data_IF_406465484554
#
_entry.id   IF_406465484554
#
_cell.length_a   1.000
_cell.length_b   1.000
_cell.length_c   1.000
_cell.angle_alpha   90.00
_cell.angle_beta   90.00
_cell.angle_gamma   90.00
#
_symmetry.space_group_name_H-M   'P 1'
#
loop_
_entity.id
_entity.type
_entity.pdbx_description
1 polymer ?
#
# COMPACT_ATOMS: atom_id res chain seq x y z
N UNK A 1 -15.22 13.37 -9.65
CA UNK A 1 -13.82 13.19 -10.71
C UNK A 1 -14.80 12.45 -11.86
N UNK A 2 -14.34 12.65 -13.00
CA UNK A 2 -14.16 11.91 -14.54
C UNK A 2 -13.67 10.74 -14.66
N UNK A 3 -13.09 10.46 -13.61
CA UNK A 3 -12.56 9.06 -13.98
C UNK A 3 -13.53 8.19 -13.78
N UNK A 4 -13.55 6.94 -14.25
CA UNK A 4 -14.54 5.88 -14.28
C UNK A 4 -13.55 4.98 -12.91
N UNK A 5 -14.37 4.69 -12.41
CA UNK A 5 -14.19 4.06 -11.18
C UNK A 5 -13.02 2.40 -11.50
N UNK A 6 -13.53 1.60 -12.82
CA UNK A 6 -12.76 0.92 -12.78
C UNK A 6 -11.08 1.23 -13.67
N UNK A 7 -10.88 2.21 -14.17
CA UNK A 7 -9.61 2.96 -14.89
C UNK A 7 -9.19 2.94 -13.37
N UNK A 8 -9.72 3.72 -12.29
CA UNK A 8 -9.22 4.28 -10.91
C UNK A 8 -8.69 3.18 -10.15
N UNK A 9 -9.38 1.96 -10.34
CA UNK A 9 -8.89 0.71 -9.35
C UNK A 9 -7.64 -0.01 -10.04
N UNK A 10 -7.90 0.09 -11.24
CA UNK A 10 -6.52 -0.85 -12.61
C UNK A 10 -5.15 0.14 -12.12
N UNK A 11 -5.20 1.47 -12.38
CA UNK A 11 -4.22 2.09 -11.79
C UNK A 11 -3.60 2.21 -10.31
N UNK A 12 -4.69 2.53 -9.50
CA UNK A 12 -4.52 1.92 -8.07
C UNK A 12 -3.30 0.19 -7.95
N UNK A 13 -4.00 -0.46 -8.08
CA UNK A 13 -3.30 -1.65 -8.11
C UNK A 13 -1.89 -1.46 -9.05
N UNK A 14 -1.95 -1.07 -9.72
CA UNK A 14 -0.70 -1.38 -10.36
C UNK A 14 0.98 -0.59 -9.39
N UNK A 15 -0.35 1.28 -9.33
CA UNK A 15 0.56 1.75 -8.50
C UNK A 15 1.17 0.89 -7.51
N UNK A 16 -0.06 0.72 -6.34
CA UNK A 16 0.42 -0.56 -5.11
C UNK A 16 1.26 -1.37 -5.19
N UNK A 17 1.42 -2.04 -6.72
CA UNK A 17 2.74 -2.79 -6.80
C UNK A 17 4.13 -1.90 -7.01
N UNK A 18 4.27 -1.44 -7.83
CA UNK A 18 5.31 -0.17 -8.45
C UNK A 18 5.73 -0.28 -6.49
N UNK A 19 4.68 0.85 -6.35
CA UNK A 19 5.12 1.12 -4.84
C UNK A 19 5.97 0.15 -4.02
N UNK A 20 4.99 -0.69 -3.71
CA UNK A 20 5.91 -1.96 -3.25
C UNK A 20 7.13 -2.31 -3.42
N UNK A 21 7.37 -2.39 -5.06
CA UNK A 21 8.70 -2.94 -5.41
C UNK A 21 9.50 -1.87 -5.31
N UNK A 22 9.60 -0.53 -5.17
CA UNK A 22 10.25 0.14 -5.36
C UNK A 22 10.72 0.66 -3.82
N UNK A 23 9.84 0.62 -3.19
CA UNK A 23 10.27 1.15 -1.84
C UNK A 23 10.89 -0.11 -0.81
N UNK A 24 10.50 -1.77 -1.53
CA UNK A 24 11.33 -2.50 -1.20
C UNK A 24 12.80 -2.59 -1.60
N UNK A 25 13.03 -2.51 -2.83
CA UNK A 25 14.38 -2.19 -3.96
C UNK A 25 15.06 -1.10 -3.68
N UNK A 26 14.73 0.04 -3.28
CA UNK A 26 15.47 1.07 -2.56
C UNK A 26 15.53 1.18 -1.24
N UNK A 27 14.86 0.87 -0.36
CA UNK A 27 14.71 0.87 1.24
C UNK A 27 15.15 -0.61 1.96
N UNK A 28 14.63 -1.10 1.34
CA UNK A 28 14.94 -2.81 2.25
C UNK A 28 16.16 -3.56 2.50
N UNK A 29 16.82 -3.90 3.53
CA UNK A 29 18.30 -4.17 3.89
C UNK A 29 18.55 -5.18 3.60
N UNK A 30 17.30 -6.49 3.07
CA UNK A 30 17.93 -7.96 2.79
C UNK A 30 17.40 -8.30 1.06
N UNK A 31 18.07 -8.55 0.57
CA UNK A 31 17.95 -9.70 -0.37
C UNK A 31 17.61 -9.37 -2.14
N UNK A 32 17.68 -10.63 -3.18
CA UNK A 32 17.42 -10.25 -3.95
C UNK A 32 15.39 -10.97 -4.41
N UNK A 33 15.07 -11.52 -3.20
CA UNK A 33 13.88 -12.25 -3.81
C UNK A 33 12.78 -11.83 -3.95
N UNK A 34 12.53 -9.68 -4.10
CA UNK A 34 11.69 -9.37 -4.08
C UNK A 34 10.12 -10.02 -3.41
N UNK A 35 10.15 -10.44 -2.30
CA UNK A 35 9.25 -10.80 -1.70
C UNK A 35 10.27 -10.52 -0.04
N UNK A 36 9.19 -10.33 0.77
CA UNK A 36 9.48 -9.83 2.84
C UNK A 36 9.22 -11.69 2.23
N UNK A 37 10.12 -11.97 3.88
CA UNK A 37 9.97 -13.39 4.12
C UNK A 37 9.31 -13.39 5.57
N UNK A 38 9.20 -11.98 6.06
CA UNK A 38 7.78 -11.80 7.15
C UNK A 38 7.05 -11.18 7.70
N UNK A 39 6.37 -10.69 7.86
CA UNK A 39 5.35 -9.69 8.16
C UNK A 39 6.18 -8.40 8.90
N UNK A 40 7.08 -8.73 9.82
CA UNK A 40 7.96 -7.63 10.65
C UNK A 40 8.99 -7.39 9.81
N UNK A 41 9.89 -8.46 8.35
CA UNK A 41 10.36 -7.23 7.28
C UNK A 41 9.65 -6.53 6.53
N UNK A 42 8.61 -6.50 6.26
CA UNK A 42 8.03 -5.67 5.67
C UNK A 42 7.86 -4.34 5.73
N UNK A 43 7.34 -4.44 7.14
CA UNK A 43 7.52 -3.12 8.25
C UNK A 43 8.76 -2.83 9.19
N UNK A 44 9.90 -3.66 8.53
CA UNK A 44 11.66 -3.27 9.39
C UNK A 44 11.88 -2.47 7.77
N UNK A 45 11.38 -1.35 7.86
CA UNK A 45 12.01 -0.17 6.32
C UNK A 45 13.09 0.44 7.59
N UNK A 46 14.08 -0.36 6.70
CA UNK A 46 15.79 0.35 6.28
C UNK A 46 16.22 1.18 8.17
N UNK A 47 15.43 1.33 9.07
CA UNK A 47 16.01 2.08 9.93
C UNK A 47 17.38 1.82 10.44
N UNK A 48 17.84 0.92 10.31
CA UNK A 48 19.08 0.37 10.72
C UNK A 48 20.25 0.89 9.39
N UNK A 49 19.94 1.50 8.16
CA UNK A 49 20.77 2.05 7.55
C UNK A 49 21.06 3.64 8.09
N UNK A 50 22.53 3.60 8.32
CA UNK A 50 23.45 4.62 8.53
C UNK A 50 23.28 5.93 8.07
N UNK A 51 22.44 6.08 7.34
CA UNK A 51 21.82 6.62 6.05
C UNK A 51 20.83 7.69 5.96
N UNK A 52 20.84 9.18 6.81
CA UNK A 52 20.31 9.70 7.38
C UNK A 52 19.12 10.01 6.22
N UNK A 53 19.21 10.20 4.95
CA UNK A 53 17.92 10.57 4.14
C UNK A 53 17.61 9.11 3.98
N UNK A 54 17.79 8.06 4.10
CA UNK A 54 17.00 6.35 3.89
C UNK A 54 15.94 6.59 4.80
N UNK A 55 16.82 6.67 6.28
CA UNK A 55 15.97 6.70 7.66
C UNK A 55 14.45 7.93 7.64
N UNK A 56 14.71 9.18 6.91
CA UNK A 56 13.82 10.49 6.96
C UNK A 56 12.86 9.36 5.38
N UNK A 57 13.45 8.78 4.53
CA UNK A 57 12.55 8.26 3.23
C UNK A 57 11.34 7.23 3.90
N UNK A 58 12.16 6.53 4.91
CA UNK A 58 11.43 5.12 5.52
C UNK A 58 10.24 5.77 6.13
N UNK A 59 10.30 6.88 6.89
CA UNK A 59 9.55 7.33 8.01
C UNK A 59 8.15 8.13 7.62
N UNK A 60 8.48 8.43 6.31
CA UNK A 60 7.74 8.97 5.50
C UNK A 60 6.75 7.91 4.78
N UNK A 61 7.43 6.59 4.20
CA UNK A 61 6.68 5.51 3.09
C UNK A 61 5.73 4.78 4.39
N UNK A 62 6.59 4.19 5.92
CA UNK A 62 5.75 3.37 6.67
C UNK A 62 4.52 3.77 6.80
N UNK A 63 3.55 4.89 7.12
CA UNK A 63 2.49 4.94 7.12
C UNK A 63 1.64 4.38 6.01
N UNK A 64 1.99 5.03 4.98
CA UNK A 64 1.45 4.61 3.76
C UNK A 64 1.91 3.21 3.21
N UNK A 65 2.75 2.38 4.07
CA UNK A 65 2.55 0.95 3.73
C UNK A 65 1.97 0.14 4.84
N UNK A 66 1.87 0.78 6.09
CA UNK A 66 1.09 0.55 6.94
C UNK A 66 -0.88 0.00 6.28
N UNK A 67 -0.89 1.11 5.59
CA UNK A 67 -2.08 1.22 4.87
C UNK A 67 -2.30 0.54 3.60
N UNK A 68 -1.79 0.30 2.95
CA UNK A 68 -0.98 -0.58 1.55
C UNK A 68 -1.09 -1.93 2.14
N UNK A 69 -0.37 -2.61 3.16
CA UNK A 69 0.39 -3.79 3.93
C UNK A 69 -0.75 -4.35 5.01
N UNK A 70 -0.81 -3.52 6.11
CA UNK A 70 -1.47 -3.27 7.09
C UNK A 70 -2.38 -4.77 7.62
N UNK A 71 -3.35 -4.81 6.99
CA UNK A 71 -4.70 -5.49 7.20
C UNK A 71 -3.79 -6.44 7.09
N UNK A 72 -3.03 -6.94 6.28
CA UNK A 72 -2.38 -8.36 5.71
C UNK A 72 -1.33 -8.83 6.79
N UNK A 73 -0.79 -7.72 7.25
CA UNK A 73 0.11 -8.55 8.07
C UNK A 73 -0.12 -7.71 9.12
N UNK A 74 -1.54 -7.89 9.88
CA UNK A 74 -2.23 -7.95 11.46
C UNK A 74 -1.93 -9.50 11.87
N UNK A 75 -1.51 -9.73 13.29
CA UNK A 75 -1.15 -11.16 13.56
C UNK A 75 -2.35 -11.96 13.54
N UNK A 76 -3.54 -11.46 14.03
CA UNK A 76 -4.95 -11.73 13.56
C UNK A 76 -5.07 -12.60 12.48
N UNK A 77 -4.58 -12.43 11.20
CA UNK A 77 -4.39 -13.17 9.71
C UNK A 77 -3.25 -13.52 10.04
N UNK A 78 -2.67 -14.74 10.47
CA UNK A 78 -1.77 -15.93 10.70
C UNK A 78 -1.69 -16.04 9.32
N UNK A 79 -2.32 -15.54 8.17
CA UNK A 79 -1.98 -16.24 6.88
C UNK A 79 -0.11 -15.61 6.61
N UNK A 80 0.28 -14.81 6.76
CA UNK A 80 1.36 -14.21 6.59
C UNK A 80 2.86 -15.63 7.51
N UNK A 81 2.11 -15.88 8.35
CA UNK A 81 2.98 -16.89 9.44
C UNK A 81 2.91 -18.36 9.02
N UNK A 82 2.29 -19.02 8.08
CA UNK A 82 1.69 -20.39 7.60
C UNK A 82 2.30 -20.31 6.46
N UNK A 83 3.62 -19.59 5.74
CA UNK A 83 4.11 -19.66 4.59
C UNK A 83 2.82 -19.56 3.26
N UNK A 84 1.84 -19.08 2.90
CA UNK A 84 1.05 -19.29 2.47
C UNK A 84 1.62 -19.37 0.55
N UNK A 85 0.49 -20.17 -0.30
CA UNK A 85 1.93 -20.40 -1.60
C UNK A 85 1.72 -19.15 -2.21
N UNK A 86 2.56 -18.56 -2.69
CA UNK A 86 2.55 -17.14 -3.68
C UNK A 86 1.88 -16.82 -4.11
N UNK A 87 1.16 -17.19 -4.68
CA UNK A 87 -0.14 -17.32 -5.47
C UNK A 87 -1.20 -16.35 -4.85
N UNK A 88 -1.51 -16.98 -3.91
CA UNK A 88 -2.78 -16.26 -2.61
C UNK A 88 -2.42 -14.86 -2.56
N UNK A 89 -1.47 -14.79 -1.86
CA UNK A 89 -0.60 -13.37 -1.05
C UNK A 89 -1.07 -12.33 -2.39
N UNK A 90 -1.11 -12.89 -3.46
CA UNK A 90 -1.56 -11.67 -4.89
C UNK A 90 -2.79 -11.67 -4.42
N UNK A 91 -3.62 -12.40 -4.79
CA UNK A 91 -5.34 -12.58 -4.41
C UNK A 91 -5.59 -11.72 -3.42
N UNK A 92 -5.30 -11.78 -2.33
CA UNK A 92 -5.67 -11.25 -1.15
C UNK A 92 -4.95 -9.66 -1.25
N UNK A 93 -4.11 -9.32 -1.63
CA UNK A 93 -3.33 -7.75 -1.95
C UNK A 93 -4.73 -7.35 -2.74
N UNK A 94 -4.91 -8.03 -4.04
CA UNK A 94 -5.89 -7.13 -5.02
C UNK A 94 -7.08 -7.37 -4.78
N UNK A 95 -7.57 -7.92 -4.08
CA UNK A 95 -9.23 -7.84 -3.06
C UNK A 95 -9.66 -6.61 -2.17
N UNK A 96 -8.04 -6.51 -1.31
CA UNK A 96 -8.17 -5.43 -0.37
C UNK A 96 -7.85 -4.72 -0.79
N UNK A 97 -7.09 -4.24 -1.94
CA UNK A 97 -6.67 -2.80 -3.15
C UNK A 97 -8.09 -2.27 -3.88
N UNK A 98 -8.68 -3.30 -3.97
CA UNK A 98 -10.09 -3.14 -4.82
C UNK A 98 -10.78 -2.15 -3.93
N UNK A 99 -11.05 -2.86 -2.69
CA UNK A 99 -12.16 -2.26 -1.93
C UNK A 99 -11.45 -1.11 -1.54
N UNK A 100 -10.47 -1.21 -1.41
CA UNK A 100 -9.66 0.34 -0.37
C UNK A 100 -9.72 1.53 -2.05
N UNK A 101 -9.64 0.80 -3.50
CA UNK A 101 -9.60 1.94 -4.21
C UNK A 101 -10.89 2.38 -4.07
N UNK A 102 -11.67 1.55 -4.15
CA UNK A 102 -13.21 1.84 -4.36
C UNK A 102 -13.69 2.76 -3.34
N UNK A 103 -13.21 2.44 -2.08
CA UNK A 103 -13.43 3.89 -1.09
C UNK A 103 -13.02 5.02 -1.04
N UNK A 104 -11.50 4.82 -1.42
CA UNK A 104 -10.48 6.26 -1.84
C UNK A 104 -11.22 7.14 -3.30
N UNK A 105 -11.90 6.17 -4.03
CA UNK A 105 -12.89 6.98 -5.20
C UNK A 105 -14.26 7.80 -4.71
N UNK A 106 -14.66 6.94 -4.25
CA UNK A 106 -15.83 6.97 -3.63
C UNK A 106 -15.95 8.38 -2.63
N UNK A 107 -14.91 8.87 -1.70
CA UNK A 107 -14.17 9.52 -0.86
C UNK A 107 -14.07 11.03 -1.77
N UNK A 108 -13.57 10.34 -2.57
CA UNK A 108 -12.39 11.73 -3.85
C UNK A 108 -13.63 12.50 -4.69
N UNK A 109 -14.72 11.75 -4.83
CA UNK A 109 -15.77 11.73 -5.41
C UNK A 109 -16.59 12.54 -4.59
N UNK A 110 -16.86 12.59 -3.67
CA UNK A 110 -17.93 13.42 -2.85
C UNK A 110 -17.11 14.55 -2.11
N UNK A 111 -15.81 14.83 -1.68
CA UNK A 111 -15.03 15.72 -1.17
C UNK A 111 -15.62 16.97 -2.83
N UNK A 112 -15.00 16.30 -3.79
CA UNK A 112 -15.21 17.36 -4.99
C UNK A 112 -16.84 17.72 -5.71
N UNK A 113 -17.63 17.01 -5.19
CA UNK A 113 -18.87 18.04 -5.40
C UNK A 113 -19.08 18.80 -3.91
N UNK A 114 -18.58 18.38 -2.74
CA UNK A 114 -18.91 19.74 -1.54
C UNK A 114 -18.12 21.10 -1.90
N UNK A 115 -17.37 20.40 -3.08
CA UNK A 115 -16.35 21.79 -3.55
C UNK A 115 -17.40 22.94 -4.36
N UNK A 116 -17.53 22.11 -5.22
CA UNK A 116 -19.08 22.66 -6.19
C UNK A 116 -19.88 23.65 -6.26
N UNK A 117 -20.61 23.57 -5.09
CA UNK A 117 -21.36 24.15 -4.54
C UNK A 117 -20.97 25.53 -4.39
N UNK A 118 -21.28 26.60 -4.64
CA UNK A 118 -21.27 28.09 -4.07
C UNK A 118 -22.80 28.28 -2.62
N UNK A 119 -22.12 28.49 -1.96
CA UNK A 119 -23.35 28.64 -0.98
C UNK A 119 -23.11 29.83 -0.87
N UNK A 120 -24.95 30.23 -1.57
CA UNK A 120 -24.94 31.48 -2.07
C UNK A 120 -26.11 31.79 -0.48
N UNK A 121 -25.85 32.69 0.13
CA UNK A 121 -26.48 33.00 1.23
C UNK A 121 -26.31 34.09 1.16
#
# INVERSE_FOLDING_TARGET
>A
MNIPRKKFVILFIISGFAFLFISTSLLGTTGPQGFPQSPDSILRTGSDSGVTWKSAASTIILPIKIVLIGPLALPQINFLKEDPPPPFIGIYFIFYWTILASIIHYFLGNVQESTAEPRIY
#
